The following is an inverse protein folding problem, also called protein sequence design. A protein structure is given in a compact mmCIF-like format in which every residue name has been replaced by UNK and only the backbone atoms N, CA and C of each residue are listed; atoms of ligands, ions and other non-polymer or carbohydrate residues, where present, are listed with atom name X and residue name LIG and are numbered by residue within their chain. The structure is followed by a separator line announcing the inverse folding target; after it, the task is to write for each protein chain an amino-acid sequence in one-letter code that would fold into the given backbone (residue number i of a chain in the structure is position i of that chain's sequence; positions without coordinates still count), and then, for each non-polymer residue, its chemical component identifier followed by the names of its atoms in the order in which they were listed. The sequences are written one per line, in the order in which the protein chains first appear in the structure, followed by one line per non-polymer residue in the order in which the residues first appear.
data_IF_075884552965
#
_entry.id   IF_075884552965
#
_cell.length_a   1.000
_cell.length_b   1.000
_cell.length_c   1.000
_cell.angle_alpha   90.00
_cell.angle_beta   90.00
_cell.angle_gamma   90.00
#
_symmetry.space_group_name_H-M   'P 1'
#
loop_
_entity.id
_entity.type
_entity.pdbx_description
1 polymer ?
#
# COMPACT_ATOMS: atom_id res chain seq x y z
N UNK A 1 36.26 -5.53 2.57
CA UNK A 1 34.59 -5.31 2.19
C UNK A 1 34.27 -4.61 1.47
N UNK A 2 33.93 -3.93 0.22
CA UNK A 2 33.32 -2.46 -0.02
C UNK A 2 31.84 -3.06 -0.50
N UNK A 3 31.10 -2.32 0.90
CA UNK A 3 29.81 -2.08 -0.07
C UNK A 3 29.73 -1.34 -0.71
N UNK A 4 29.42 -1.93 -2.19
CA UNK A 4 28.64 -1.20 -2.90
C UNK A 4 27.40 -0.29 -2.49
N UNK A 5 27.79 0.95 -2.47
CA UNK A 5 26.54 1.53 -2.19
C UNK A 5 25.25 1.56 -3.10
N UNK A 6 24.82 0.88 -3.14
CA UNK A 6 23.38 1.03 -4.21
C UNK A 6 22.95 1.79 -3.93
N UNK A 7 22.75 2.98 -4.26
CA UNK A 7 22.30 4.32 -4.68
C UNK A 7 20.70 3.86 -3.95
N UNK A 8 20.58 4.30 -2.44
CA UNK A 8 19.02 4.18 -2.17
C UNK A 8 18.31 4.76 -2.40
N UNK A 9 17.19 3.83 -3.16
CA UNK A 9 16.15 4.60 -3.97
C UNK A 9 15.43 4.96 -3.34
N UNK A 10 15.02 4.46 -2.31
CA UNK A 10 13.55 4.76 -1.52
C UNK A 10 14.55 6.13 -0.21
N UNK A 11 13.60 7.07 -0.41
CA UNK A 11 13.69 8.54 0.47
C UNK A 11 13.06 7.68 1.78
N UNK A 12 12.10 6.76 2.24
CA UNK A 12 11.44 6.22 3.55
C UNK A 12 11.57 4.69 3.20
N UNK A 13 12.37 4.13 4.67
CA UNK A 13 12.37 3.00 5.41
C UNK A 13 10.75 2.86 5.03
N UNK A 14 10.78 1.32 4.72
CA UNK A 14 8.94 0.43 4.83
C UNK A 14 8.90 -0.07 6.04
N UNK A 15 7.85 -0.01 6.83
CA UNK A 15 8.16 -1.34 7.91
C UNK A 15 6.86 -2.54 6.80
N UNK A 16 7.28 -3.68 7.50
CA UNK A 16 6.61 -5.19 6.77
C UNK A 16 5.42 -5.11 7.55
N UNK A 17 4.17 -5.98 7.12
CA UNK A 17 3.31 -6.22 8.17
C UNK A 17 3.48 -7.20 9.01
N UNK A 18 3.65 -7.22 10.39
CA UNK A 18 3.60 -8.37 11.15
C UNK A 18 1.63 -8.55 10.91
N UNK A 19 1.91 -10.20 10.49
CA UNK A 19 0.50 -10.78 10.09
C UNK A 19 0.04 -11.06 10.80
N UNK A 20 0.04 -11.10 12.37
CA UNK A 20 -1.14 -11.10 13.50
C UNK A 20 -1.83 -9.71 13.53
N UNK A 21 -1.48 -8.72 13.04
CA UNK A 21 -2.21 -7.00 12.52
C UNK A 21 -3.15 -7.06 11.26
N UNK A 22 -4.15 -7.26 11.72
CA UNK A 22 -5.06 -6.66 10.20
C UNK A 22 -5.11 -5.01 9.62
N UNK A 23 -4.70 -4.93 8.30
CA UNK A 23 -4.94 -3.65 8.24
C UNK A 23 -5.96 -3.27 7.21
N UNK A 24 -6.60 -2.49 7.23
CA UNK A 24 -7.62 -1.93 6.23
C UNK A 24 -7.63 -1.49 5.90
N UNK A 25 -7.92 -1.14 3.93
CA UNK A 25 -7.62 -0.12 3.27
C UNK A 25 -9.42 0.40 3.16
N UNK A 26 -9.47 2.19 3.59
CA UNK A 26 -10.95 2.56 3.08
C UNK A 26 -10.75 3.47 2.26
N UNK A 27 -11.33 2.83 1.11
CA UNK A 27 -11.44 4.52 0.29
C UNK A 27 -13.03 5.38 0.31
N UNK A 28 -12.60 6.54 0.03
CA UNK A 28 -13.44 7.28 0.48
C UNK A 28 -13.79 7.69 -1.38
N UNK A 29 -14.42 6.90 -1.92
CA UNK A 29 -15.09 7.18 -3.40
C UNK A 29 -15.94 8.26 -3.10
N UNK A 30 -15.94 8.97 -3.91
CA UNK A 30 -16.73 10.47 -3.67
C UNK A 30 -18.37 10.22 -4.04
N UNK A 31 -18.90 8.71 -4.42
CA UNK A 31 -19.71 9.23 -4.54
C UNK A 31 -20.80 7.95 -4.03
N UNK A 32 -21.69 8.75 -2.85
CA UNK A 32 -22.73 7.55 -2.12
C UNK A 32 -23.20 6.12 -2.89
N UNK A 33 -22.43 6.16 -3.97
CA UNK A 33 -23.58 4.75 -4.78
C UNK A 33 -22.00 3.90 -4.80
N UNK A 34 -21.14 3.47 -4.20
CA UNK A 34 -19.95 2.34 -4.25
C UNK A 34 -20.47 1.99 -3.00
N UNK A 35 -21.60 1.04 -3.33
CA UNK A 35 -21.27 0.30 -1.12
C UNK A 35 -20.35 -1.22 -1.83
N UNK A 36 -19.32 -1.19 -2.79
CA UNK A 36 -19.02 -2.21 -2.96
C UNK A 36 -17.63 -1.88 -2.02
N UNK A 37 -17.81 -2.59 -0.77
CA UNK A 37 -16.14 -2.80 0.34
C UNK A 37 -15.66 -3.82 -0.13
N UNK A 38 -14.41 -3.31 -1.03
CA UNK A 38 -13.04 -4.04 -1.35
C UNK A 38 -12.23 -4.06 -0.20
N UNK A 39 -11.99 -5.06 0.02
CA UNK A 39 -10.78 -5.46 0.49
C UNK A 39 -9.61 -5.66 0.30
N UNK A 40 -8.79 -5.01 1.39
CA UNK A 40 -7.46 -4.63 0.78
C UNK A 40 -6.33 -5.30 1.83
N UNK A 41 -5.77 -5.75 1.94
CA UNK A 41 -4.88 -6.39 3.35
C UNK A 41 -3.32 -5.62 2.96
N UNK A 42 -3.03 -4.84 3.49
CA UNK A 42 -1.44 -3.94 3.31
C UNK A 42 -0.26 -4.98 3.62
N UNK A 43 0.69 -5.06 2.90
CA UNK A 43 1.73 -5.87 2.66
C UNK A 43 3.11 -4.78 3.74
N UNK A 44 3.39 -3.94 3.47
CA UNK A 44 4.29 -3.16 3.95
C UNK A 44 3.76 -1.50 3.89
N UNK A 45 4.27 -0.76 5.01
CA UNK A 45 3.70 0.72 4.96
C UNK A 45 5.22 1.45 5.21
N UNK A 46 5.12 2.61 4.98
CA UNK A 46 6.26 4.40 4.81
C UNK A 46 4.97 5.21 5.15
N UNK A 47 5.71 5.79 5.33
CA UNK A 47 5.95 7.93 5.07
C UNK A 47 5.05 8.11 3.90
N UNK A 48 6.34 7.64 3.09
CA UNK A 48 6.02 7.72 1.32
C UNK A 48 4.81 7.01 1.05
N UNK A 49 3.93 6.31 1.66
CA UNK A 49 2.81 4.98 0.73
C UNK A 49 2.90 4.26 1.39
N UNK A 50 1.38 3.13 0.93
CA UNK A 50 1.52 1.62 1.37
C UNK A 50 1.67 0.87 0.14
N UNK A 51 1.81 -0.69 0.53
CA UNK A 51 1.38 -1.13 -0.39
C UNK A 51 0.90 -2.65 0.24
N UNK A 52 -0.27 -3.03 -0.90
CA UNK A 52 -1.60 -4.02 -0.31
C UNK A 52 -1.95 -4.61 -1.65
N UNK A 53 -2.31 -5.98 -0.99
CA UNK A 53 -2.96 -6.92 -2.01
C UNK A 53 -4.46 -6.75 -2.60
N UNK A 54 -5.43 -6.09 -3.54
CA UNK A 54 -6.64 -6.35 -3.40
C UNK A 54 -7.09 -7.06 -5.04
N UNK A 55 -8.80 -7.43 -4.73
CA UNK A 55 -9.54 -8.50 -5.90
C UNK A 55 -9.66 -7.33 -6.56
N UNK A 56 -9.20 -5.88 -6.44
CA UNK A 56 -9.67 -4.88 -7.44
C UNK A 56 -8.90 -4.80 -8.52
N UNK A 57 -9.43 -4.42 -10.01
CA UNK A 57 -8.49 -4.35 -11.05
C UNK A 57 -8.47 -2.80 -10.77
N UNK A 58 -7.23 -2.75 -10.62
CA UNK A 58 -6.52 -0.92 -10.74
C UNK A 58 -5.58 -1.04 -11.70
N UNK A 59 -5.53 0.28 -12.08
CA UNK A 59 -5.26 0.43 -13.21
C UNK A 59 -3.60 1.63 -12.82
N UNK A 60 -2.47 2.12 -13.31
CA UNK A 60 -1.28 2.73 -13.00
C UNK A 60 -2.19 4.08 -13.08
N UNK A 61 -2.46 4.60 -12.44
CA UNK A 61 -2.63 6.31 -12.77
C UNK A 61 -3.90 6.55 -11.32
N UNK A 62 -5.17 5.61 -11.14
CA UNK A 62 -5.79 5.31 -10.44
C UNK A 62 -5.84 6.23 -8.83
N UNK A 63 -6.30 7.33 -8.53
CA UNK A 63 -6.54 7.65 -7.39
C UNK A 63 -7.73 7.17 -6.33
N UNK A 64 -7.08 6.66 -5.64
CA UNK A 64 -8.05 5.87 -4.22
C UNK A 64 -8.37 6.67 -3.10
#
# INVERSE_FOLDING_TARGET
MVKTATRERRKFERAERVLSVEFRLVSQAKSWRDHSWRLAMTSDISRGGVSFYTDARLKEGDTI
#
